data_IF_350873779945
#
_entry.id   IF_350873779945
#
_cell.length_a   1.000
_cell.length_b   1.000
_cell.length_c   1.000
_cell.angle_alpha   90.00
_cell.angle_beta   90.00
_cell.angle_gamma   90.00
#
_symmetry.space_group_name_H-M   'P 1'
#
loop_
_entity.id
_entity.type
_entity.pdbx_description
1 polymer ?
#
# COMPACT_ATOMS: atom_id res chain seq x y z
N UNK A 1 14.55 -30.76 1.75
CA UNK A 1 14.41 -29.77 0.88
C UNK A 1 13.39 -29.06 2.60
N UNK A 2 13.46 -27.45 2.37
CA UNK A 2 13.09 -26.73 3.18
C UNK A 2 11.62 -25.74 2.91
N UNK A 3 10.54 -26.01 3.33
CA UNK A 3 9.66 -24.78 3.02
C UNK A 3 10.05 -23.57 2.89
N UNK A 4 9.42 -23.07 1.91
CA UNK A 4 9.48 -21.54 1.64
C UNK A 4 8.56 -20.68 1.31
N UNK A 5 7.87 -19.75 2.40
CA UNK A 5 6.94 -18.91 2.24
C UNK A 5 7.68 -17.60 1.68
N UNK A 6 7.09 -17.86 0.25
CA UNK A 6 7.12 -15.81 0.02
C UNK A 6 5.87 -15.13 0.42
N UNK A 7 6.60 -14.26 0.66
CA UNK A 7 5.38 -13.02 1.27
C UNK A 7 5.54 -11.88 0.28
N UNK A 8 4.45 -10.86 0.00
CA UNK A 8 4.94 -9.45 -1.03
C UNK A 8 5.23 -8.57 0.10
N UNK A 9 5.43 -7.15 -0.38
CA UNK A 9 6.16 -6.43 0.22
C UNK A 9 5.58 -4.57 -0.80
N UNK A 10 6.10 -3.78 0.17
CA UNK A 10 6.05 -2.70 -0.79
C UNK A 10 4.55 -1.99 -1.00
N UNK A 11 3.64 -2.87 -0.78
CA UNK A 11 2.28 -1.97 -0.85
C UNK A 11 2.17 -0.65 -0.61
N UNK A 12 2.44 -0.09 0.70
CA UNK A 12 2.16 1.24 1.57
C UNK A 12 3.25 2.21 0.21
N UNK A 13 4.44 2.05 0.21
CA UNK A 13 5.12 2.69 -0.56
C UNK A 13 4.64 2.94 -2.54
N UNK A 14 3.88 2.05 -2.68
CA UNK A 14 3.68 2.10 -3.98
C UNK A 14 2.02 2.12 -4.06
N UNK A 15 1.03 2.45 -3.21
CA UNK A 15 -0.01 3.01 -3.12
C UNK A 15 0.39 4.65 -2.95
N UNK A 16 1.56 4.86 -1.70
CA UNK A 16 2.26 6.74 -2.07
C UNK A 16 2.19 7.36 -3.26
N UNK A 17 2.81 6.51 -3.80
CA UNK A 17 3.67 6.60 -5.03
C UNK A 17 2.65 6.83 -6.09
N UNK A 18 1.46 5.77 -6.32
CA UNK A 18 0.31 6.27 -7.44
C UNK A 18 -1.01 6.82 -6.65
N UNK A 19 -0.97 7.18 -5.76
CA UNK A 19 -2.12 8.22 -5.31
C UNK A 19 -2.21 9.25 -5.58
N UNK A 20 -3.34 9.49 -6.29
CA UNK A 20 -3.23 11.23 -6.41
C UNK A 20 -3.67 12.40 -5.19
N UNK A 21 -4.12 12.08 -3.82
CA UNK A 21 -3.81 12.37 -2.79
C UNK A 21 -2.48 12.64 -2.24
N UNK A 22 -2.52 14.22 -1.81
CA UNK A 22 -1.13 14.32 -1.20
C UNK A 22 -0.84 13.70 -0.08
N UNK A 23 0.62 13.20 0.12
CA UNK A 23 0.98 12.21 1.18
C UNK A 23 0.57 12.80 2.75
N UNK A 24 -0.25 11.57 3.58
CA UNK A 24 -0.19 12.57 4.99
C UNK A 24 -0.04 11.15 5.80
N UNK A 25 0.23 11.14 7.32
CA UNK A 25 0.21 10.19 8.08
C UNK A 25 -0.69 8.87 8.28
N UNK A 26 -1.83 9.42 7.35
CA UNK A 26 -3.21 8.90 7.60
C UNK A 26 -3.29 8.53 5.81
N UNK A 27 -2.53 8.45 5.36
CA UNK A 27 -2.45 7.89 3.87
C UNK A 27 -3.26 6.06 3.27
N UNK A 28 -2.73 5.33 4.68
CA UNK A 28 -3.68 3.77 4.84
C UNK A 28 -5.47 4.36 4.28
N UNK A 29 -5.98 5.15 5.32
CA UNK A 29 -7.17 5.61 5.60
C UNK A 29 -7.89 6.25 4.38
N UNK A 30 -6.80 7.52 3.94
CA UNK A 30 -6.87 7.64 2.76
C UNK A 30 -7.29 7.24 1.47
N UNK A 31 -6.80 6.11 1.14
CA UNK A 31 -6.05 5.06 0.11
C UNK A 31 -7.63 4.50 -0.14
N UNK A 32 -7.98 4.19 1.04
CA UNK A 32 -9.24 3.10 1.46
C UNK A 32 -10.65 3.58 1.13
N UNK A 33 -10.67 4.89 1.38
CA UNK A 33 -11.79 5.52 1.32
C UNK A 33 -11.99 6.31 0.21
N UNK A 34 -11.07 6.40 -0.65
CA UNK A 34 -11.17 7.64 -1.63
C UNK A 34 -10.78 6.68 -3.15
N UNK A 35 -9.43 5.84 -3.06
CA UNK A 35 -8.99 5.09 -3.47
C UNK A 35 -9.22 3.54 -3.94
N UNK A 36 -9.82 2.85 -3.79
CA UNK A 36 -10.39 1.64 -3.11
C UNK A 36 -9.69 0.25 -4.27
N UNK A 37 -9.59 1.20 -5.43
CA UNK A 37 -9.25 0.37 -6.77
C UNK A 37 -8.59 0.01 -6.94
#
# INVERSE_FOLDING_TARGET
MKSVILTDGGMGQELVRRSKSEPTPLWSARVLIDEPD
#
